data_IF_920547522842
#
_entry.id   IF_920547522842
#
_cell.length_a   1.000
_cell.length_b   1.000
_cell.length_c   1.000
_cell.angle_alpha   90.00
_cell.angle_beta   90.00
_cell.angle_gamma   90.00
#
_symmetry.space_group_name_H-M   'P 1'
#
loop_
_entity.id
_entity.type
_entity.pdbx_description
1 polymer ?
#
# COMPACT_ATOMS: atom_id res chain seq x y z
N UNK A 1 1.18 24.61 -5.22
CA UNK A 1 1.43 23.51 -4.78
C UNK A 1 2.05 23.09 -3.50
N UNK A 2 1.85 22.62 -2.50
CA UNK A 2 2.28 22.38 -1.42
C UNK A 2 1.92 20.99 -0.87
N UNK A 3 3.22 21.02 0.48
CA UNK A 3 2.73 19.68 1.58
C UNK A 3 1.93 20.67 2.65
N UNK A 4 1.34 20.21 3.40
CA UNK A 4 1.22 20.33 4.53
C UNK A 4 1.34 19.55 5.98
N UNK A 5 2.28 19.96 6.97
CA UNK A 5 2.44 19.82 8.20
C UNK A 5 2.32 20.31 8.96
N UNK A 6 1.04 19.45 9.94
CA UNK A 6 0.01 19.72 10.53
C UNK A 6 0.60 20.06 12.19
N UNK A 7 0.31 20.25 13.14
CA UNK A 7 0.41 19.92 14.51
C UNK A 7 0.62 18.66 14.92
N UNK A 8 0.95 17.61 16.46
CA UNK A 8 0.58 16.80 16.84
C UNK A 8 -0.72 16.78 17.05
N UNK A 9 -1.40 17.42 17.28
CA UNK A 9 -2.49 17.45 18.03
C UNK A 9 -3.70 16.36 16.85
N UNK A 10 -3.69 17.67 15.87
CA UNK A 10 -4.54 17.48 14.43
C UNK A 10 -3.62 16.41 13.45
N UNK A 11 -2.44 16.04 13.71
CA UNK A 11 -1.82 14.59 12.98
C UNK A 11 -2.45 13.42 13.76
N UNK A 12 -2.78 13.63 15.56
CA UNK A 12 -3.38 12.39 16.09
C UNK A 12 -5.11 12.38 15.42
N UNK A 13 -5.77 13.70 15.22
CA UNK A 13 -6.74 13.29 15.07
C UNK A 13 -7.26 12.42 14.01
N UNK A 14 -6.52 13.16 13.09
CA UNK A 14 -6.34 12.51 11.79
C UNK A 14 -6.08 11.20 11.73
N UNK A 15 -5.39 10.38 12.26
CA UNK A 15 -5.13 9.09 12.67
C UNK A 15 -6.10 8.55 13.17
N UNK A 16 -6.60 9.42 14.14
CA UNK A 16 -7.67 8.53 14.57
C UNK A 16 -9.36 8.29 14.44
N UNK A 17 -9.28 9.34 12.97
CA UNK A 17 -10.20 9.37 11.81
C UNK A 17 -10.17 8.37 10.80
N UNK A 18 -9.02 8.46 10.49
CA UNK A 18 -8.30 7.00 9.58
C UNK A 18 -8.63 5.59 10.10
N UNK A 19 -8.52 5.95 11.32
CA UNK A 19 -8.71 4.39 12.18
C UNK A 19 -10.42 3.61 12.40
N UNK A 20 -11.10 4.83 11.72
CA UNK A 20 -12.81 4.15 11.69
C UNK A 20 -12.57 3.27 10.61
N UNK A 21 -14.02 2.68 10.18
CA UNK A 21 -14.39 2.01 9.00
C UNK A 21 -14.83 2.59 7.80
N UNK A 22 -14.62 4.23 7.94
CA UNK A 22 -15.24 4.68 7.09
C UNK A 22 -13.67 5.63 6.72
N UNK A 23 -12.89 5.46 7.54
CA UNK A 23 -11.65 6.75 7.46
C UNK A 23 -12.33 7.91 7.91
N UNK A 24 -13.30 8.13 8.58
CA UNK A 24 -13.81 9.07 9.21
C UNK A 24 -14.35 10.38 7.93
N UNK A 25 -14.83 9.41 6.79
CA UNK A 25 -15.24 10.22 5.54
C UNK A 25 -14.19 10.82 4.62
N UNK A 26 -12.86 10.52 5.01
CA UNK A 26 -11.91 11.76 4.25
C UNK A 26 -11.63 10.86 3.26
N UNK A 27 -11.62 11.79 2.62
CA UNK A 27 -11.81 11.20 0.76
C UNK A 27 -10.50 10.28 0.42
N UNK A 28 -10.50 9.71 -0.39
CA UNK A 28 -9.45 8.58 -0.73
C UNK A 28 -8.24 9.87 -1.31
N UNK A 29 -8.50 10.92 -2.33
CA UNK A 29 -7.12 11.49 -3.14
C UNK A 29 -6.61 12.16 -1.23
N UNK A 30 -7.67 12.60 -0.39
CA UNK A 30 -6.98 12.97 0.87
C UNK A 30 -6.45 11.85 1.42
N UNK A 31 -6.62 10.76 1.62
CA UNK A 31 -5.90 10.12 2.49
C UNK A 31 -4.60 9.63 1.32
N UNK A 32 -4.64 9.70 0.03
CA UNK A 32 -3.24 9.40 -0.71
C UNK A 32 -2.37 10.91 -0.11
N UNK A 33 -2.77 11.67 -0.21
CA UNK A 33 -2.13 12.95 0.31
C UNK A 33 -1.52 12.85 1.27
N UNK A 34 -2.42 12.79 2.51
CA UNK A 34 -1.88 12.54 3.92
C UNK A 34 -0.85 11.16 3.94
N UNK A 35 -0.43 10.18 3.28
CA UNK A 35 0.57 8.95 3.29
C UNK A 35 1.65 9.83 2.35
N UNK A 36 1.33 10.47 1.24
CA UNK A 36 2.69 11.11 0.86
C UNK A 36 3.05 12.31 1.48
N UNK A 37 2.57 13.09 1.95
CA UNK A 37 2.97 14.75 2.99
C UNK A 37 4.18 13.41 4.64
N UNK A 38 3.00 12.16 5.21
CA UNK A 38 3.58 12.05 6.05
C UNK A 38 5.11 11.52 6.26
N UNK A 39 5.09 10.37 4.81
CA UNK A 39 6.53 10.14 4.30
C UNK A 39 7.35 11.36 3.76
N UNK A 40 6.68 12.08 2.82
CA UNK A 40 7.92 12.92 2.39
C UNK A 40 8.52 14.26 3.84
N UNK A 41 7.20 14.11 4.92
CA UNK A 41 7.97 14.68 5.79
C UNK A 41 8.87 14.00 6.54
N UNK A 42 8.68 12.72 7.00
CA UNK A 42 9.64 12.09 7.22
C UNK A 42 10.82 12.16 7.22
N UNK A 43 11.21 12.00 5.27
CA UNK A 43 12.34 12.09 4.80
C UNK A 43 12.90 13.73 4.86
N UNK A 44 12.33 14.65 5.36
CA UNK A 44 12.76 16.18 5.46
C UNK A 44 12.82 16.02 6.96
N UNK A 45 13.23 15.10 7.80
CA UNK A 45 13.23 15.43 9.49
C UNK A 45 12.60 16.16 9.87
N UNK A 46 11.13 16.39 9.58
CA UNK A 46 9.75 17.05 10.10
C UNK A 46 8.74 16.15 10.77
N UNK A 47 9.37 14.61 10.42
CA UNK A 47 8.45 13.75 11.51
C UNK A 47 9.63 12.96 11.31
N UNK A 48 9.49 11.83 12.29
CA UNK A 48 10.08 10.64 12.46
C UNK A 48 9.38 9.39 11.37
N UNK A 49 10.52 8.49 11.14
CA UNK A 49 9.76 7.49 10.34
C UNK A 49 9.24 6.46 10.91
N UNK A 50 9.18 6.47 12.73
CA UNK A 50 8.38 5.89 13.51
C UNK A 50 7.19 6.45 13.34
N UNK A 51 6.95 7.30 13.37
CA UNK A 51 5.45 8.26 13.28
C UNK A 51 4.96 8.30 11.40
N UNK A 52 5.73 8.11 10.48
CA UNK A 52 5.36 7.39 9.37
C UNK A 52 4.58 6.13 9.52
N UNK A 53 5.43 4.94 9.82
CA UNK A 53 4.99 4.02 9.92
C UNK A 53 4.03 3.51 10.96
N UNK A 54 3.63 4.00 12.25
CA UNK A 54 2.51 4.01 12.85
C UNK A 54 1.32 5.14 12.09
N UNK A 55 1.54 6.22 11.64
CA UNK A 55 0.38 6.71 10.64
C UNK A 55 -0.36 5.69 9.38
N UNK A 56 0.46 5.02 8.73
CA UNK A 56 0.17 4.01 7.62
C UNK A 56 -0.87 2.82 7.62
N UNK A 57 -0.65 2.68 9.11
CA UNK A 57 -1.21 1.35 10.10
C UNK A 57 -2.85 1.29 9.37
N UNK A 58 -3.50 2.46 9.19
CA UNK A 58 -4.76 2.30 9.21
C UNK A 58 -5.00 1.66 7.28
N UNK A 59 -3.98 1.57 7.08
CA UNK A 59 -3.97 0.54 5.52
C UNK A 59 -4.27 -0.97 5.63
N UNK A 60 -4.56 -1.43 6.48
CA UNK A 60 -4.58 -2.92 7.09
C UNK A 60 -6.14 -2.82 6.66
N UNK A 61 -7.00 -1.36 6.46
CA UNK A 61 -8.65 -1.47 5.95
C UNK A 61 -8.68 -1.04 4.39
N UNK A 62 -7.52 -0.30 4.35
CA UNK A 62 -7.72 0.39 2.97
C UNK A 62 -7.73 -0.22 1.60
N UNK A 63 -8.76 -0.20 0.57
CA UNK A 63 -8.71 -0.82 -0.43
C UNK A 63 -8.56 0.08 -1.70
N UNK A 64 -8.69 1.50 -1.59
CA UNK A 64 -8.51 2.22 -2.76
C UNK A 64 -7.37 2.61 -3.20
N UNK A 65 -7.37 2.84 -4.44
CA UNK A 65 -5.83 3.02 -4.95
C UNK A 65 -5.61 3.80 -5.23
N UNK A 66 -5.77 5.30 -4.75
CA UNK A 66 -5.03 6.21 -4.94
C UNK A 66 -3.95 6.01 -3.24
N UNK A 67 -4.32 5.83 -2.04
CA UNK A 67 -3.66 5.66 -0.86
C UNK A 67 -2.60 4.48 -1.01
N UNK A 68 -3.03 3.59 -1.45
CA UNK A 68 -2.11 2.60 -1.58
C UNK A 68 -0.60 2.82 -2.59
N UNK A 69 -1.06 3.52 -4.30
CA UNK A 69 -0.35 4.37 -4.74
C UNK A 69 0.80 5.15 -4.00
N UNK A 70 0.12 5.74 -3.10
CA UNK A 70 1.32 6.88 -2.25
C UNK A 70 1.89 5.90 -1.38
N UNK A 71 1.17 5.29 -0.81
CA UNK A 71 1.67 3.87 0.48
C UNK A 71 3.04 3.30 -0.50
N UNK A 72 3.17 2.32 -1.78
CA UNK A 72 3.76 2.07 -2.63
C UNK A 72 4.89 2.68 -3.28
N UNK A 73 4.25 3.91 -3.30
CA UNK A 73 5.88 4.77 -4.02
C UNK A 73 6.58 4.68 -2.55
N UNK A 74 6.20 5.17 -1.28
CA UNK A 74 6.96 5.51 0.05
C UNK A 74 7.62 3.97 0.31
N UNK A 75 7.18 3.19 0.16
CA UNK A 75 7.72 1.79 0.41
C UNK A 75 8.33 1.52 -0.21
N UNK A 76 8.44 1.40 -1.70
CA UNK A 76 9.25 1.41 -2.94
C UNK A 76 10.71 2.11 -2.57
N UNK A 77 10.79 3.53 -1.97
CA UNK A 77 11.79 3.93 -1.86
C UNK A 77 12.60 4.05 -0.43
N UNK A 78 11.59 3.23 0.45
CA UNK A 78 12.30 2.40 1.59
C UNK A 78 13.07 1.21 1.47
N UNK A 79 12.51 0.18 0.74
CA UNK A 79 13.23 -0.90 0.18
C UNK A 79 14.34 -1.13 -0.36
N UNK A 80 13.90 0.02 -1.32
CA UNK A 80 15.53 0.87 -2.27
C UNK A 80 16.57 0.92 -1.57
N UNK A 81 16.46 1.47 -0.57
CA UNK A 81 17.60 1.79 0.63
C UNK A 81 18.01 1.25 1.64
N UNK A 82 17.16 0.09 2.14
CA UNK A 82 17.51 -0.50 2.98
C UNK A 82 18.32 -1.61 2.25
N UNK A 83 19.75 -1.65 2.85
CA UNK A 83 20.54 -2.56 2.42
C UNK A 83 20.54 -4.17 3.24
N UNK A 84 20.39 -3.60 4.76
CA UNK A 84 20.33 -4.82 5.53
C UNK A 84 19.21 -5.77 5.30
N UNK A 85 19.62 -6.87 4.96
CA UNK A 85 18.77 -8.05 4.65
C UNK A 85 17.60 -8.28 5.69
N UNK A 86 18.16 -7.99 6.86
CA UNK A 86 16.70 -8.56 8.14
C UNK A 86 15.88 -7.61 8.44
N UNK A 87 16.55 -6.05 7.82
CA UNK A 87 15.44 -5.19 8.01
C UNK A 87 14.99 -4.94 6.95
N UNK A 88 15.14 -4.97 5.50
CA UNK A 88 14.57 -5.48 4.80
C UNK A 88 13.27 -6.62 4.27
N UNK A 89 13.77 -7.45 4.95
CA UNK A 89 12.80 -8.88 5.63
C UNK A 89 11.49 -8.39 5.82
N UNK A 90 12.05 -7.47 7.21
CA UNK A 90 11.07 -7.13 8.42
C UNK A 90 10.07 -6.29 7.87
N UNK A 91 10.60 -5.39 7.21
CA UNK A 91 10.47 -4.20 6.19
C UNK A 91 9.25 -4.71 5.60
N UNK A 92 9.33 -6.06 4.69
CA UNK A 92 8.33 -6.57 3.90
C UNK A 92 7.32 -6.94 4.30
N UNK A 93 7.69 -7.99 5.29
CA UNK A 93 6.98 -8.13 6.30
C UNK A 93 5.37 -7.77 6.35
N UNK A 94 6.14 -6.41 7.38
CA UNK A 94 5.18 -5.48 7.50
C UNK A 94 4.36 -4.38 6.42
N UNK A 95 4.23 -4.53 5.45
CA UNK A 95 3.80 -4.05 4.01
C UNK A 95 2.64 -5.27 3.97
N UNK A 96 3.52 -6.34 3.67
CA UNK A 96 2.16 -7.46 3.30
C UNK A 96 1.31 -7.70 4.14
N UNK A 97 1.67 -7.28 5.60
CA UNK A 97 0.72 -7.55 6.50
C UNK A 97 -0.37 -6.01 6.66
N UNK A 98 -0.03 -4.63 6.07
CA UNK A 98 -0.84 -3.98 6.09
C UNK A 98 -1.46 -4.48 4.46
N UNK A 99 -1.92 -5.13 3.82
CA UNK A 99 -2.01 -5.74 2.79
C UNK A 99 -3.00 -6.17 2.77
N UNK A 100 -3.94 -6.47 4.35
CA UNK A 100 -4.90 -7.52 4.62
C UNK A 100 -6.11 -7.36 3.80
N UNK A 101 -6.66 -6.34 4.07
CA UNK A 101 -8.00 -5.84 3.43
C UNK A 101 -8.11 -5.94 1.76
N UNK A 102 -6.85 -5.21 1.07
CA UNK A 102 -6.32 -5.03 -0.17
C UNK A 102 -6.67 -6.45 -0.88
N UNK A 103 -5.88 -7.27 -0.02
CA UNK A 103 -5.44 -9.00 -0.88
C UNK A 103 -7.09 -9.66 -1.05
N UNK A 104 -7.84 -8.95 -0.18
CA UNK A 104 -9.17 -9.42 0.30
C UNK A 104 -10.12 -9.51 -1.21
N UNK A 105 -10.01 -7.97 -1.26
CA UNK A 105 -10.96 -7.25 -2.01
C UNK A 105 -10.32 -7.14 -3.70
N UNK A 106 -9.37 -7.58 -3.71
CA UNK A 106 -8.91 -7.66 -5.01
C UNK A 106 -8.83 -9.10 -5.99
N UNK A 107 -9.42 -9.63 -6.99
CA UNK A 107 -9.53 -10.96 -7.50
C UNK A 107 -8.37 -10.78 -8.29
N UNK A 108 -7.92 -12.46 -8.56
CA UNK A 108 -6.76 -12.88 -9.39
C UNK A 108 -7.05 -12.76 -10.82
N UNK A 109 -8.60 -12.97 -11.72
CA UNK A 109 -8.49 -13.11 -12.50
C UNK A 109 -9.92 -12.56 -13.90
N UNK A 110 -10.14 -11.70 -12.76
CA UNK A 110 -11.21 -10.61 -12.64
C UNK A 110 -10.79 -9.59 -13.46
N UNK A 111 -10.48 -8.56 -14.68
CA UNK A 111 -10.58 -7.34 -15.18
C UNK A 111 -11.56 -6.85 -15.11
N UNK A 112 -11.74 -5.50 -14.82
CA UNK A 112 -12.76 -4.82 -15.08
C UNK A 112 -12.52 -3.90 -16.49
N UNK A 113 -12.42 -4.11 -17.65
CA UNK A 113 -12.46 -3.32 -18.55
C UNK A 113 -12.98 -1.83 -18.55
N UNK A 114 -14.58 -1.62 -17.92
CA UNK A 114 -15.01 -0.44 -17.99
C UNK A 114 -14.27 0.21 -16.68
N UNK A 115 -13.64 -0.09 -15.82
CA UNK A 115 -12.83 0.80 -15.03
C UNK A 115 -11.50 0.26 -14.65
N UNK A 116 -10.67 1.32 -15.54
CA UNK A 116 -9.38 1.15 -15.71
C UNK A 116 -8.81 1.76 -14.13
N UNK A 117 -9.25 2.29 -13.02
CA UNK A 117 -8.90 2.49 -11.62
C UNK A 117 -8.93 1.12 -10.53
N UNK A 118 -9.90 0.03 -11.16
CA UNK A 118 -9.88 -0.96 -10.47
C UNK A 118 -8.98 -1.78 -11.14
N UNK A 119 -8.86 -1.99 -12.72
CA UNK A 119 -7.78 -3.11 -13.21
C UNK A 119 -6.18 -2.29 -12.67
N UNK A 120 -5.62 -1.14 -12.63
CA UNK A 120 -4.73 -0.88 -12.38
C UNK A 120 -4.81 -0.76 -10.41
N UNK A 121 -5.24 -0.83 -9.84
CA UNK A 121 -5.69 -1.37 -8.20
C UNK A 121 -5.38 -3.01 -8.41
N UNK A 122 -5.98 -3.51 -9.43
CA UNK A 122 -5.72 -5.23 -9.19
C UNK A 122 -4.83 -5.43 -9.33
N UNK A 123 -3.50 -5.16 -10.49
CA UNK A 123 -2.50 -5.18 -11.13
C UNK A 123 -1.45 -4.94 -10.02
N UNK A 124 -1.40 -3.92 -9.21
CA UNK A 124 -0.80 -3.71 -8.74
C UNK A 124 -0.43 -3.80 -7.06
N UNK A 125 -1.94 -4.43 -6.44
CA UNK A 125 -1.56 -5.05 -5.02
C UNK A 125 -0.92 -6.35 -5.51
N UNK A 126 -1.82 -7.15 -6.78
CA UNK A 126 -0.98 -8.78 -7.02
C UNK A 126 0.53 -8.38 -6.99
N UNK A 127 0.85 -7.41 -7.94
CA UNK A 127 2.65 -7.26 -8.20
C UNK A 127 3.65 -7.06 -6.83
N UNK A 128 2.58 -5.92 -5.82
CA UNK A 128 3.33 -6.15 -4.66
C UNK A 128 2.96 -7.48 -3.71
N UNK A 129 2.36 -8.20 -3.53
CA UNK A 129 1.96 -9.28 -2.78
C UNK A 129 2.91 -10.24 -3.18
N UNK A 130 2.63 -10.69 -4.25
CA UNK A 130 3.89 -11.25 -4.57
C UNK A 130 5.46 -11.06 -4.93
N UNK A 131 5.90 -9.81 -4.59
CA UNK A 131 6.69 -9.04 -4.85
C UNK A 131 7.52 -9.41 -3.51
N UNK A 132 6.92 -9.42 -2.37
CA UNK A 132 7.07 -9.52 -1.05
C UNK A 132 6.56 -10.78 -0.41
N UNK A 133 6.92 -11.94 -1.19
CA UNK A 133 6.56 -12.95 -0.93
C UNK A 133 5.49 -13.73 -0.87
N UNK A 134 4.49 -13.39 -0.75
CA UNK A 134 2.84 -13.62 -0.73
C UNK A 134 3.07 -14.56 -1.53
N UNK A 135 3.14 -16.23 -0.30
CA UNK A 135 2.57 -17.69 -1.15
C UNK A 135 1.24 -17.81 -1.99
N UNK A 136 0.19 -17.38 -1.54
CA UNK A 136 -0.84 -17.51 -2.08
C UNK A 136 -0.80 -16.75 -3.97
N UNK A 137 -0.33 -15.38 -3.61
CA UNK A 137 0.32 -14.31 -4.94
C UNK A 137 0.75 -15.30 -5.56
N UNK A 138 2.00 -15.98 -5.12
CA UNK A 138 3.17 -17.03 -5.94
C UNK A 138 2.67 -18.63 -6.70
N UNK A 139 1.89 -18.69 -5.51
CA UNK A 139 0.96 -20.11 -6.18
C UNK A 139 0.41 -20.15 -7.21
N UNK A 140 -0.93 -19.21 -7.05
CA UNK A 140 -1.66 -18.61 -8.19
C UNK A 140 -1.19 -18.30 -9.55
N UNK A 141 0.05 -17.33 -9.81
CA UNK A 141 0.56 -17.07 -10.68
C UNK A 141 1.45 -17.87 -11.25
N UNK A 142 2.21 -18.91 -10.80
CA UNK A 142 2.83 -19.96 -11.29
C UNK A 142 1.67 -21.09 -11.82
N UNK A 143 0.53 -21.01 -11.54
CA UNK A 143 -0.91 -21.66 -11.52
C UNK A 143 -1.59 -21.26 -13.48
N UNK A 144 -1.78 -19.68 -13.38
CA UNK A 144 -2.16 -19.43 -14.91
C UNK A 144 -0.93 -19.49 -15.83
N UNK A 145 0.29 -19.45 -15.34
CA UNK A 145 1.64 -19.21 -16.40
C UNK A 145 1.68 -20.69 -16.89
N UNK A 146 1.62 -21.66 -16.05
CA UNK A 146 2.00 -23.33 -16.57
C UNK A 146 0.50 -23.39 -17.56
N UNK A 147 -0.71 -22.88 -16.85
CA UNK A 147 -1.69 -23.25 -18.33
C UNK A 147 -1.96 -22.24 -19.25
N UNK A 148 -1.29 -20.92 -19.74
CA UNK A 148 -0.58 -20.46 -20.56
C UNK A 148 0.49 -21.28 -21.37
N UNK A 149 1.11 -21.31 -20.97
CA UNK A 149 2.11 -22.43 -21.92
C UNK A 149 1.72 -23.63 -21.94
N UNK A 150 0.67 -24.25 -21.56
CA UNK A 150 0.22 -25.26 -22.08
C UNK A 150 -1.05 -25.68 -22.97
N UNK A 151 -1.79 -24.27 -23.16
CA UNK A 151 -2.42 -23.73 -24.13
C UNK A 151 -1.87 -23.00 -25.08
N UNK A 152 -0.48 -22.66 -25.40
CA UNK A 152 0.53 -22.12 -26.86
C UNK A 152 1.29 -22.92 -26.78
N UNK A 153 1.35 -24.21 -26.51
CA UNK A 153 2.65 -25.49 -27.17
C UNK A 153 1.55 -26.19 -27.89
#
# INVERSE_FOLDING_TARGET
>A
YYRINYDETLWTKISTALGKSDFGKIDDLNRAQLVDDTYNLAKAEKRTYSQFLDFVKFLNHETSYYPWSSAFSAFSSMLLRTEDQNIKSALSNYILDLMTALKIEVPFSEDNDDDPIYTQNRVTALSWACRLGDGVCIQKSKAVFNYYKEMNM
#
